data_IF_857872538632
#
_entry.id   IF_857872538632
#
_cell.length_a   1.000
_cell.length_b   1.000
_cell.length_c   1.000
_cell.angle_alpha   90.00
_cell.angle_beta   90.00
_cell.angle_gamma   90.00
#
_symmetry.space_group_name_H-M   'P 1'
#
loop_
_entity.id
_entity.type
_entity.pdbx_description
1 polymer ?
#
# COMPACT_ATOMS: atom_id res chain seq x y z
N UNK A 1 3.89 17.87 -9.75
CA UNK A 1 4.50 17.43 -8.95
C UNK A 1 4.38 16.35 -8.43
N UNK A 2 5.78 15.46 -8.07
CA UNK A 2 5.59 14.21 -7.79
C UNK A 2 5.58 14.08 -5.89
N UNK A 3 5.76 14.38 -5.24
CA UNK A 3 4.74 14.70 -3.95
C UNK A 3 3.16 14.71 -3.81
N UNK A 4 2.76 14.66 -5.10
CA UNK A 4 1.04 14.75 -5.36
C UNK A 4 1.34 13.73 -5.33
N UNK A 5 1.41 12.16 -6.17
CA UNK A 5 1.53 10.98 -6.15
C UNK A 5 2.31 10.47 -5.46
N UNK A 6 1.70 9.34 -4.17
CA UNK A 6 2.22 8.24 -3.90
C UNK A 6 1.46 6.94 -4.05
N UNK A 7 2.35 5.83 -4.73
CA UNK A 7 1.69 4.42 -4.36
C UNK A 7 2.43 3.31 -3.73
N UNK A 8 1.41 3.00 -2.82
CA UNK A 8 1.23 2.19 -1.55
C UNK A 8 1.29 0.95 -2.20
N UNK A 9 2.37 0.12 -1.45
CA UNK A 9 1.68 -1.65 -1.68
C UNK A 9 2.11 -2.16 -0.22
N UNK A 10 1.32 -3.77 0.03
CA UNK A 10 1.74 -4.08 1.33
C UNK A 10 3.09 -4.19 1.72
N UNK A 11 4.09 -4.75 0.70
CA UNK A 11 5.28 -5.18 1.00
C UNK A 11 6.05 -5.08 -0.55
N UNK A 12 7.34 -5.43 -0.63
CA UNK A 12 8.11 -4.57 -1.38
C UNK A 12 8.32 -5.84 -2.14
N UNK A 13 7.85 -7.16 -2.38
CA UNK A 13 7.31 -7.91 -3.22
C UNK A 13 6.75 -7.77 -4.60
N UNK A 14 5.53 -6.52 -3.91
CA UNK A 14 4.68 -5.58 -5.09
C UNK A 14 5.19 -4.38 -5.25
N UNK A 15 6.04 -4.19 -4.93
CA UNK A 15 6.99 -2.84 -5.15
C UNK A 15 6.82 -3.01 -7.12
N UNK A 16 7.50 -4.13 -7.90
CA UNK A 16 7.63 -4.04 -9.60
C UNK A 16 7.03 -4.00 -9.89
N UNK A 17 5.14 -4.82 -9.29
CA UNK A 17 4.05 -4.49 -10.21
C UNK A 17 3.48 -2.74 -10.16
N UNK A 18 4.09 -2.54 -8.87
CA UNK A 18 3.64 -0.90 -8.47
C UNK A 18 4.32 -0.02 -9.66
N UNK A 19 5.39 -0.21 -10.18
CA UNK A 19 6.20 0.59 -10.65
C UNK A 19 6.54 -0.02 -12.20
N UNK A 20 5.94 -0.95 -12.77
CA UNK A 20 5.79 -1.96 -14.20
C UNK A 20 4.02 -0.82 -14.55
N UNK A 21 2.87 -0.86 -13.67
CA UNK A 21 1.91 0.18 -13.22
C UNK A 21 2.38 1.62 -13.96
N UNK A 22 3.42 2.00 -13.33
CA UNK A 22 3.61 3.67 -13.11
C UNK A 22 4.40 3.92 -14.39
N UNK A 23 5.14 3.09 -15.23
CA UNK A 23 5.93 2.67 -16.85
C UNK A 23 4.81 2.98 -17.53
N UNK A 24 3.94 2.13 -17.33
CA UNK A 24 2.79 1.76 -18.33
C UNK A 24 2.03 3.55 -18.36
N UNK A 25 1.84 3.76 -17.74
CA UNK A 25 0.93 4.85 -17.60
C UNK A 25 2.00 5.81 -18.08
N UNK A 26 3.18 5.86 -18.65
CA UNK A 26 3.83 6.96 -18.99
C UNK A 26 4.78 7.79 -18.15
N UNK A 27 4.69 7.24 -16.58
CA UNK A 27 5.61 7.88 -15.69
C UNK A 27 6.67 7.48 -15.04
N UNK A 28 7.69 8.55 -14.26
CA UNK A 28 8.57 7.54 -13.60
C UNK A 28 8.43 7.66 -12.35
N UNK A 29 9.02 6.56 -11.77
CA UNK A 29 8.66 6.33 -10.44
C UNK A 29 10.18 6.53 -9.55
N UNK A 30 9.83 6.53 -8.49
CA UNK A 30 10.85 6.59 -7.87
C UNK A 30 10.67 5.94 -6.15
N UNK A 31 11.68 4.47 -5.85
CA UNK A 31 11.29 3.46 -4.76
C UNK A 31 12.24 4.62 -3.45
N UNK A 32 10.93 4.77 -2.64
CA UNK A 32 11.13 5.68 -0.89
C UNK A 32 12.19 4.63 -0.35
N UNK A 33 13.35 5.09 0.05
CA UNK A 33 13.79 4.70 1.68
C UNK A 33 13.85 5.21 2.51
N UNK A 34 14.61 4.71 3.57
CA UNK A 34 14.85 5.04 5.12
C UNK A 34 15.19 6.69 5.03
N UNK A 35 16.05 6.62 3.63
CA UNK A 35 16.64 8.31 3.47
C UNK A 35 16.04 8.90 2.60
N UNK A 36 15.10 9.50 2.72
CA UNK A 36 14.27 10.15 1.61
C UNK A 36 14.87 11.41 1.59
N UNK A 37 14.85 11.78 0.07
CA UNK A 37 14.10 12.68 -0.69
C UNK A 37 13.65 12.82 -1.95
N UNK A 38 12.57 13.12 -1.82
CA UNK A 38 11.97 12.87 -2.71
C UNK A 38 11.89 13.37 -4.05
N UNK A 39 12.89 13.07 -5.25
CA UNK A 39 12.87 13.72 -6.84
C UNK A 39 12.22 14.47 -7.80
N UNK A 40 11.80 15.53 -7.57
CA UNK A 40 10.93 16.25 -8.31
C UNK A 40 10.51 15.67 -9.58
N UNK A 41 9.33 15.04 -10.18
CA UNK A 41 8.53 14.97 -11.69
C UNK A 41 8.32 13.32 -11.04
N UNK A 42 8.49 12.63 -10.25
CA UNK A 42 8.51 11.15 -10.38
C UNK A 42 7.36 10.94 -9.15
N UNK A 43 6.70 9.81 -9.28
CA UNK A 43 5.62 9.16 -8.18
C UNK A 43 6.77 8.49 -7.23
N UNK A 44 6.13 8.66 -6.03
CA UNK A 44 6.82 8.01 -5.45
C UNK A 44 6.30 6.30 -5.06
N UNK A 45 6.87 5.83 -5.12
CA UNK A 45 6.39 4.40 -4.10
C UNK A 45 7.22 3.62 -3.15
N UNK A 46 6.58 3.63 -2.19
CA UNK A 46 6.33 2.84 -1.06
C UNK A 46 5.64 1.62 -0.75
N UNK A 47 6.52 0.71 0.41
CA UNK A 47 5.80 -0.40 1.28
C UNK A 47 4.95 0.81 2.32
N UNK A 48 3.80 -0.20 3.28
CA UNK A 48 2.76 0.91 3.79
C UNK A 48 3.26 1.17 5.42
N UNK A 49 4.77 -0.19 5.28
CA UNK A 49 5.45 0.68 6.86
C UNK A 49 6.49 1.47 6.48
N UNK A 50 6.66 2.35 5.43
CA UNK A 50 7.96 3.31 4.73
C UNK A 50 6.70 4.50 4.72
N UNK A 51 5.41 4.27 4.58
CA UNK A 51 4.37 5.64 3.88
C UNK A 51 4.55 5.85 5.01
N UNK A 52 4.20 5.53 6.89
CA UNK A 52 3.83 5.98 7.98
C UNK A 52 4.95 7.42 7.60
N UNK A 53 3.76 8.30 8.10
CA UNK A 53 4.41 9.62 8.40
C UNK A 53 4.49 10.41 6.96
N UNK A 54 4.08 9.85 6.10
CA UNK A 54 4.36 10.65 5.00
C UNK A 54 2.90 11.02 4.36
N UNK A 55 2.94 12.02 3.50
CA UNK A 55 1.65 12.49 2.70
C UNK A 55 1.89 13.22 1.74
N UNK A 56 0.94 12.52 0.83
CA UNK A 56 0.33 13.08 -0.90
C UNK A 56 -0.76 13.59 -0.94
N UNK A 57 -0.63 14.31 -2.24
CA UNK A 57 -2.41 14.67 -2.65
C UNK A 57 -3.22 13.72 -2.80
N UNK A 58 -1.99 12.72 -3.75
CA UNK A 58 -3.17 11.59 -4.46
C UNK A 58 -2.13 10.55 -3.72
N UNK A 59 -2.86 9.28 -3.24
CA UNK A 59 -2.30 7.94 -3.20
C UNK A 59 -3.04 6.64 -3.80
N UNK A 60 -2.63 5.75 -4.45
CA UNK A 60 -3.01 4.63 -5.47
C UNK A 60 -2.44 3.69 -4.36
N UNK A 61 -3.68 3.12 -3.56
CA UNK A 61 -2.95 1.67 -2.49
C UNK A 61 -3.35 0.48 -3.66
N UNK A 62 -1.86 -0.04 -3.83
CA UNK A 62 -2.33 -0.93 -4.97
C UNK A 62 -1.90 -2.39 -4.19
N UNK A 63 -2.31 -3.34 -5.09
CA UNK A 63 -2.09 -5.02 -4.99
C UNK A 63 -2.92 -5.48 -3.81
N UNK A 64 -3.83 -4.92 -3.30
CA UNK A 64 -5.09 -5.01 -2.26
C UNK A 64 -5.48 -6.25 -2.70
N UNK A 65 -4.84 -7.71 -3.14
CA UNK A 65 -5.07 -8.70 -3.74
C UNK A 65 -5.63 -10.03 -1.93
N UNK A 66 -6.09 -10.62 -2.39
CA UNK A 66 -6.72 -11.46 -0.98
C UNK A 66 -5.79 -12.19 -0.24
N UNK A 67 -4.63 -12.54 -0.99
CA UNK A 67 -3.48 -13.24 -0.43
C UNK A 67 -2.29 -12.36 0.31
N UNK A 68 -2.55 -10.70 -0.64
CA UNK A 68 -1.52 -9.86 -0.01
C UNK A 68 -1.74 -9.33 1.06
N UNK A 69 -3.10 -8.73 1.28
CA UNK A 69 -3.68 -8.10 2.41
C UNK A 69 -4.52 -8.86 2.96
N UNK A 70 -4.83 -9.33 4.39
CA UNK A 70 -3.88 -9.55 5.02
C UNK A 70 -2.42 -10.53 4.23
N UNK A 71 -1.47 -10.01 4.72
CA UNK A 71 0.21 -10.84 3.93
C UNK A 71 -0.06 -12.33 4.81
N UNK A 72 -0.48 -13.29 4.08
CA UNK A 72 -0.38 -14.82 3.75
C UNK A 72 0.56 -14.98 4.90
N UNK A 73 2.05 -14.78 4.19
CA UNK A 73 3.19 -15.75 5.48
C UNK A 73 2.70 -14.74 7.24
N UNK A 74 2.05 -14.28 6.88
CA UNK A 74 1.88 -13.99 8.97
C UNK A 74 0.64 -14.54 9.35
N UNK A 75 -0.38 -14.60 8.04
CA UNK A 75 -1.64 -15.67 8.84
C UNK A 75 -0.95 -17.40 9.36
N UNK A 76 0.17 -17.78 7.97
CA UNK A 76 0.47 -18.86 8.13
C UNK A 76 1.25 -19.32 9.71
N UNK A 77 2.08 -18.12 10.19
CA UNK A 77 2.58 -18.38 11.22
C UNK A 77 2.23 -18.31 12.08
N UNK A 78 0.88 -17.75 12.42
CA UNK A 78 0.11 -17.83 13.67
C UNK A 78 -0.59 -19.48 14.23
N UNK A 79 -0.29 -19.41 15.76
CA UNK A 79 -0.83 -20.54 16.44
C UNK A 79 -1.79 -20.77 17.47
N UNK A 80 -2.68 -19.58 17.05
CA UNK A 80 -4.03 -19.31 18.02
C UNK A 80 -4.84 -18.41 17.31
N UNK A 81 -6.22 -18.75 18.12
CA UNK A 81 -6.95 -17.54 17.68
C UNK A 81 -7.23 -16.19 17.89
N UNK A 82 -6.50 -15.86 19.47
CA UNK A 82 -6.13 -14.43 19.66
C UNK A 82 -4.85 -13.74 18.77
N UNK A 83 -3.81 -14.86 18.33
CA UNK A 83 -2.79 -14.23 17.84
C UNK A 83 -3.34 -13.70 16.35
N UNK A 84 -4.04 -14.99 15.79
CA UNK A 84 -4.89 -14.43 14.51
C UNK A 84 -5.82 -13.48 14.45
N UNK A 85 -6.47 -13.13 15.18
CA UNK A 85 -7.03 -12.00 15.81
C UNK A 85 -6.10 -10.32 15.46
N UNK A 86 -5.25 -10.54 16.00
CA UNK A 86 -4.20 -9.51 16.63
C UNK A 86 -3.72 -9.15 15.15
N UNK A 87 -2.98 -9.95 14.12
CA UNK A 87 -2.57 -10.05 13.12
C UNK A 87 -3.62 -9.47 12.09
N UNK A 88 -4.92 -9.69 12.30
CA UNK A 88 -5.75 -9.14 11.17
C UNK A 88 -5.91 -7.45 11.49
N UNK A 89 -5.89 -7.35 12.83
CA UNK A 89 -5.94 -6.13 13.12
C UNK A 89 -4.71 -5.59 13.18
N UNK A 90 -3.72 -5.93 13.17
CA UNK A 90 -2.74 -4.99 12.74
C UNK A 90 -2.55 -5.02 11.23
N UNK A 91 -2.89 -5.45 10.04
CA UNK A 91 -2.97 -5.62 8.83
C UNK A 91 -3.88 -4.80 8.36
N UNK A 92 -5.07 -4.61 8.80
CA UNK A 92 -6.25 -3.32 8.39
C UNK A 92 -5.25 -2.34 8.72
N UNK A 93 -4.99 -2.17 10.39
CA UNK A 93 -4.13 -0.54 10.31
C UNK A 93 -3.78 -0.64 9.28
N UNK A 94 -2.47 -1.50 9.22
CA UNK A 94 -1.86 -0.86 7.73
C UNK A 94 -2.52 -0.51 6.67
N UNK A 95 -3.40 -0.96 6.42
CA UNK A 95 -4.11 0.09 4.99
C UNK A 95 -5.41 1.20 5.41
N UNK A 96 -5.74 1.33 7.23
CA UNK A 96 -6.04 2.17 7.16
C UNK A 96 -4.72 3.24 7.42
N UNK A 97 -4.21 3.01 8.08
CA UNK A 97 -2.81 4.20 7.71
C UNK A 97 -2.16 4.69 6.22
N UNK A 98 -1.92 3.91 5.46
CA UNK A 98 -1.94 3.61 4.20
C UNK A 98 -2.69 5.09 3.21
N UNK A 99 -4.12 4.40 3.77
CA UNK A 99 -5.11 5.67 3.04
C UNK A 99 -5.54 6.52 3.33
N UNK A 100 -5.34 7.09 4.73
CA UNK A 100 -4.59 8.12 5.39
C UNK A 100 -3.65 9.13 4.97
N UNK A 101 -2.66 8.72 4.31
CA UNK A 101 -1.73 9.52 4.00
C UNK A 101 -2.07 10.02 2.54
N UNK A 102 -3.48 10.24 1.52
CA UNK A 102 -4.01 10.97 0.68
C UNK A 102 -4.50 11.83 1.10
N UNK A 103 -4.01 13.23 1.14
CA UNK A 103 -4.48 14.11 1.12
C UNK A 103 -6.33 14.96 0.56
N UNK A 104 -6.04 14.75 -1.17
CA UNK A 104 -7.28 14.92 -1.64
C UNK A 104 -7.83 13.83 -2.21
N UNK A 105 -7.15 12.91 -2.39
CA UNK A 105 -7.50 11.67 -3.04
C UNK A 105 -7.05 10.66 -3.17
N UNK A 106 -7.97 9.33 -3.19
CA UNK A 106 -7.56 8.15 -3.07
C UNK A 106 -7.77 7.07 -3.64
N UNK A 107 -7.46 5.80 -4.43
CA UNK A 107 -7.80 5.03 -5.15
C UNK A 107 -7.33 3.81 -4.47
N UNK A 108 -7.41 2.69 -4.24
CA UNK A 108 -7.65 1.43 -4.08
C UNK A 108 -7.94 0.48 -4.93
N UNK A 109 -6.80 -0.40 -5.33
CA UNK A 109 -6.98 -1.28 -6.09
C UNK A 109 -6.68 -2.90 -5.66
N UNK A 110 -7.24 -3.71 -6.07
CA UNK A 110 -6.58 -5.38 -6.30
C UNK A 110 -6.89 -6.16 -7.31
N UNK A 111 -6.66 -7.17 -7.90
CA UNK A 111 -6.71 -8.20 -8.47
C UNK A 111 -8.04 -8.95 -7.69
N UNK A 112 -8.86 -9.58 -8.44
CA UNK A 112 -10.14 -10.48 -7.88
C UNK A 112 -8.98 -12.12 -7.71
N UNK A 113 -9.43 -12.59 -6.60
CA UNK A 113 -10.25 -11.85 -5.38
C UNK A 113 -9.78 -11.14 -4.66
N UNK A 114 -10.03 -9.92 -4.26
CA UNK A 114 -9.21 -9.00 -4.04
C UNK A 114 -9.77 -9.15 -2.12
N UNK A 115 -8.91 -8.41 -1.53
CA UNK A 115 -8.83 -8.15 0.25
C UNK A 115 -10.27 -7.90 0.39
N UNK A 116 -10.58 -8.42 1.70
CA UNK A 116 -11.51 -8.79 2.13
C UNK A 116 -12.16 -7.24 3.01
N UNK A 117 -11.03 -6.77 3.45
CA UNK A 117 -10.44 -5.15 4.34
C UNK A 117 -11.14 -4.29 2.94
N UNK A 118 -11.14 -4.47 1.87
CA UNK A 118 -11.81 -3.50 0.85
C UNK A 118 -13.26 -3.13 0.93
N UNK A 119 -14.03 -4.31 1.66
CA UNK A 119 -15.52 -4.80 2.06
C UNK A 119 -15.51 -3.57 3.27
N UNK A 120 -14.77 -3.38 3.82
CA UNK A 120 -14.83 -2.20 4.89
C UNK A 120 -14.45 -0.86 4.51
N UNK A 121 -14.07 -0.83 3.33
CA UNK A 121 -13.82 0.55 2.86
C UNK A 121 -15.08 1.29 1.75
N UNK A 122 -15.72 0.09 1.30
CA UNK A 122 -16.66 0.82 0.72
C UNK A 122 -18.31 0.11 1.11
N UNK A 123 -18.48 0.54 2.49
CA UNK A 123 -19.47 0.85 3.51
C UNK A 123 -19.30 2.61 4.03
#
# INVERSE_FOLDING_TARGET
MPREIGVITRSERELDRAEEAITMAGLDSVRLSDHLELPSGKVAVATMHLAKGLEFRAVVVMACDDEVLPLQGRIESVGDDSDLEEVYNTERHLLYVACTRARDRLLVTGVDPVSEFLSDLLQ
#
